data_IF_371917215553
#
_entry.id   IF_371917215553
#
_cell.length_a   1.000
_cell.length_b   1.000
_cell.length_c   1.000
_cell.angle_alpha   90.00
_cell.angle_beta   90.00
_cell.angle_gamma   90.00
#
_symmetry.space_group_name_H-M   'P 1'
#
loop_
_entity.id
_entity.type
_entity.pdbx_description
1 polymer ?
#
# COMPACT_ATOMS: atom_id res chain seq x y z
N UNK A 1 21.76 -1.93 0.15
CA UNK A 1 20.58 -1.37 0.59
C UNK A 1 19.74 -2.07 -1.16
N UNK A 2 18.31 -2.89 -0.49
CA UNK A 2 18.41 -3.85 -1.41
C UNK A 2 17.53 -2.49 -2.42
N UNK A 3 17.52 -2.47 -3.74
CA UNK A 3 16.65 -1.33 -4.62
C UNK A 3 15.34 -1.67 -4.96
N UNK A 4 14.58 -2.10 -3.76
CA UNK A 4 13.01 -2.25 -3.94
C UNK A 4 12.75 -1.55 -3.95
N UNK A 5 11.19 -1.35 -4.83
CA UNK A 5 10.30 -0.50 -5.19
C UNK A 5 9.64 -0.14 -3.93
N UNK A 6 9.71 0.52 -3.02
CA UNK A 6 8.76 0.86 -1.79
C UNK A 6 7.81 2.16 -2.03
N UNK A 7 6.45 2.07 -0.98
CA UNK A 7 5.58 3.17 -1.74
C UNK A 7 5.94 4.29 0.14
N UNK A 8 6.30 5.25 0.02
CA UNK A 8 6.56 6.33 1.04
C UNK A 8 5.61 6.01 1.78
N UNK A 9 6.12 6.09 3.47
CA UNK A 9 5.39 5.37 4.54
C UNK A 9 4.14 7.07 4.31
N UNK A 10 4.64 8.28 4.25
CA UNK A 10 3.58 9.48 4.32
C UNK A 10 2.55 9.25 3.04
N UNK A 11 2.57 8.69 2.26
CA UNK A 11 1.53 8.53 1.10
C UNK A 11 1.10 7.07 1.29
N UNK A 12 1.76 6.29 1.93
CA UNK A 12 1.10 5.07 2.22
C UNK A 12 -0.01 5.37 3.57
N UNK A 13 0.43 6.06 4.14
CA UNK A 13 -1.03 6.29 5.67
C UNK A 13 -1.83 7.19 5.74
N UNK A 14 -1.72 8.56 4.96
CA UNK A 14 -1.79 9.67 5.01
C UNK A 14 -2.90 9.99 4.01
N UNK A 15 -2.68 9.28 2.34
CA UNK A 15 -3.41 9.26 1.14
C UNK A 15 -3.41 8.23 0.82
N UNK A 16 -3.22 6.92 0.43
CA UNK A 16 -3.72 5.49 -0.13
C UNK A 16 -4.54 4.93 1.16
N UNK A 17 -4.05 5.12 2.30
CA UNK A 17 -4.99 4.18 2.85
C UNK A 17 -6.43 5.32 3.22
N UNK A 18 -6.54 6.08 2.90
CA UNK A 18 -7.98 7.06 2.75
C UNK A 18 -9.00 6.41 1.92
N UNK A 19 -8.48 6.14 0.51
CA UNK A 19 -9.32 5.24 -0.42
C UNK A 19 -8.72 4.54 -0.91
N UNK A 20 -8.75 2.95 0.14
CA UNK A 20 -8.21 1.87 -0.17
C UNK A 20 -8.84 1.05 -1.54
N UNK A 21 -10.19 0.93 -1.54
CA UNK A 21 -10.88 0.45 -2.72
C UNK A 21 -10.07 1.35 -4.05
N UNK A 22 -10.35 2.67 -4.31
CA UNK A 22 -10.15 3.03 -5.23
C UNK A 22 -8.84 3.27 -5.26
N UNK A 23 -8.02 3.01 -4.85
CA UNK A 23 -6.10 3.01 -4.87
C UNK A 23 -5.84 1.43 -5.25
N UNK A 24 -6.49 0.43 -4.71
CA UNK A 24 -6.30 -1.08 -5.58
C UNK A 24 -6.91 -0.93 -7.22
N UNK A 25 -8.05 -0.72 -6.99
CA UNK A 25 -8.99 -0.87 -8.43
C UNK A 25 -7.93 0.06 -9.49
N UNK A 26 -7.31 1.11 -8.83
CA UNK A 26 -6.36 1.99 -9.56
C UNK A 26 -4.66 1.02 -10.16
N UNK A 27 -4.11 0.26 -9.20
CA UNK A 27 -3.23 -0.46 -9.14
C UNK A 27 -3.67 -1.60 -10.32
N UNK A 28 -4.60 -2.12 -9.76
CA UNK A 28 -5.29 -3.47 -11.04
C UNK A 28 -5.29 -3.09 -12.66
N UNK A 29 -5.49 -1.83 -12.89
CA UNK A 29 -6.08 -1.30 -13.90
C UNK A 29 -4.45 -1.20 -14.59
N UNK A 30 -3.25 -0.58 -13.79
CA UNK A 30 -2.24 -0.56 -14.30
C UNK A 30 -1.71 -1.78 -14.58
N UNK A 31 -1.20 -2.73 -13.57
CA UNK A 31 -1.01 -4.15 -13.91
C UNK A 31 -1.66 -4.76 -14.78
N UNK A 32 -3.03 -4.58 -14.96
CA UNK A 32 -4.04 -5.37 -16.26
C UNK A 32 -3.69 -4.56 -17.79
N UNK A 33 -3.47 -3.50 -17.74
CA UNK A 33 -3.48 -2.71 -18.97
C UNK A 33 -2.08 -2.16 -19.94
N UNK A 34 -1.21 -2.05 -18.52
CA UNK A 34 0.44 -1.55 -19.08
C UNK A 34 1.46 -2.68 -19.46
N UNK A 35 2.40 -2.15 -20.35
CA UNK A 35 3.57 -2.81 -20.43
C UNK A 35 4.29 -2.26 -19.84
N UNK A 36 5.27 -2.21 -18.56
CA UNK A 36 6.16 -1.71 -18.20
C UNK A 36 7.28 -2.11 -17.87
N UNK A 37 8.48 -1.83 -17.74
CA UNK A 37 9.96 -2.56 -17.01
C UNK A 37 10.50 -1.40 -15.76
N UNK A 38 10.13 0.25 -15.31
CA UNK A 38 10.26 1.14 -15.31
C UNK A 38 9.47 2.14 -14.90
N UNK A 39 9.88 2.16 -13.49
CA UNK A 39 8.84 3.41 -12.79
C UNK A 39 9.42 5.02 -12.76
N UNK A 40 9.21 5.66 -13.22
CA UNK A 40 9.00 7.06 -12.65
C UNK A 40 8.75 8.26 -12.31
N UNK A 41 9.26 7.88 -10.97
CA UNK A 41 8.21 8.72 -9.71
C UNK A 41 8.80 10.27 -10.03
N UNK A 42 7.76 11.19 -9.31
CA UNK A 42 7.42 12.71 -9.24
C UNK A 42 8.41 13.03 -8.42
N UNK A 43 8.99 12.73 -7.75
CA UNK A 43 9.74 13.51 -6.49
C UNK A 43 10.58 12.44 -5.65
N UNK A 44 10.90 11.00 -5.94
CA UNK A 44 11.68 10.13 -5.61
C UNK A 44 13.00 9.85 -6.69
N UNK A 45 13.96 9.30 -6.00
CA UNK A 45 14.82 8.77 -6.83
C UNK A 45 14.56 8.37 -8.47
N UNK A 46 15.00 8.62 -9.42
CA UNK A 46 14.11 7.83 -10.99
C UNK A 46 15.42 7.47 -11.39
N UNK A 47 15.63 6.70 -12.36
CA UNK A 47 14.15 5.77 -13.12
C UNK A 47 14.42 4.71 -12.18
N UNK A 48 13.19 3.61 -11.69
CA UNK A 48 13.55 2.41 -10.65
C UNK A 48 12.99 1.30 -11.74
N UNK A 49 14.09 0.65 -11.73
CA UNK A 49 13.91 -0.44 -12.64
C UNK A 49 12.68 -1.70 -11.67
N UNK A 50 11.04 -1.64 -12.39
CA UNK A 50 10.37 -2.78 -11.27
C UNK A 50 9.67 -3.15 -12.46
N UNK A 51 9.60 -4.26 -12.15
CA UNK A 51 8.18 -5.20 -12.47
C UNK A 51 7.01 -4.36 -12.28
N UNK A 52 5.99 -5.53 -12.70
CA UNK A 52 4.24 -5.12 -12.63
C UNK A 52 4.12 -5.40 -11.40
N UNK A 53 4.69 -7.47 -10.87
CA UNK A 53 4.56 -8.12 -9.66
C UNK A 53 5.41 -7.03 -8.49
N UNK A 54 6.34 -6.60 -8.45
CA UNK A 54 7.31 -5.59 -7.57
C UNK A 54 6.03 -4.20 -7.63
N UNK A 55 5.58 -3.65 -8.69
CA UNK A 55 4.08 -2.77 -7.91
C UNK A 55 3.17 -3.42 -6.38
N UNK A 56 2.87 -4.34 -7.36
CA UNK A 56 1.57 -5.04 -6.28
C UNK A 56 2.13 -5.75 -5.61
N UNK A 57 3.50 -5.91 -4.93
CA UNK A 57 3.70 -5.96 -3.67
C UNK A 57 4.21 -5.19 -3.02
N UNK A 58 4.43 -3.94 -3.31
CA UNK A 58 4.49 -2.07 -2.78
C UNK A 58 3.41 -1.89 -2.12
N UNK A 59 2.42 -2.55 -2.86
CA UNK A 59 0.98 -2.11 -2.50
C UNK A 59 0.23 -3.00 -1.94
N UNK A 60 0.78 -3.95 -1.48
CA UNK A 60 0.36 -5.09 -0.66
C UNK A 60 -0.15 -4.47 1.16
N UNK A 61 0.07 -3.51 1.36
CA UNK A 61 -0.70 -3.06 2.70
C UNK A 61 -2.03 -2.83 2.30
N UNK A 62 -2.19 -2.38 1.32
CA UNK A 62 -3.95 -2.33 1.07
C UNK A 62 -5.03 -3.50 1.42
N UNK A 63 -4.02 -4.99 1.70
CA UNK A 63 -4.90 -6.10 2.00
C UNK A 63 -5.47 -5.69 3.45
N UNK A 64 -4.33 -5.44 3.88
CA UNK A 64 -4.41 -5.09 5.54
C UNK A 64 -5.35 -4.03 6.15
N UNK A 65 -5.60 -2.73 4.96
CA UNK A 65 -7.06 -2.14 5.21
C UNK A 65 -7.88 -2.24 4.87
N UNK A 66 -8.79 -3.37 3.57
CA UNK A 66 -9.32 -3.90 3.13
C UNK A 66 -9.91 -4.47 3.64
N UNK A 67 -9.00 -5.69 4.22
CA UNK A 67 -9.48 -6.81 4.81
C UNK A 67 -10.09 -8.28 3.97
N UNK A 68 -10.78 -9.29 4.43
CA UNK A 68 -11.31 -10.14 3.65
C UNK A 68 -12.69 -9.63 2.46
N UNK A 69 -13.09 -8.75 3.19
CA UNK A 69 -14.06 -8.38 2.20
C UNK A 69 -14.15 -7.77 0.79
N UNK A 70 -12.87 -7.44 0.40
CA UNK A 70 -12.70 -6.93 -0.85
C UNK A 70 -11.78 -8.32 -2.00
N UNK A 71 -11.85 -9.26 -1.23
CA UNK A 71 -11.12 -10.01 -1.67
C UNK A 71 -12.21 -10.89 -2.74
N UNK A 72 -12.79 -10.22 -3.81
CA UNK A 72 -13.91 -10.96 -4.55
C UNK A 72 -12.97 -11.50 -6.08
N UNK A 73 -11.94 -11.64 -6.17
CA UNK A 73 -11.16 -12.25 -6.70
C UNK A 73 -10.29 -13.13 -6.59
N UNK A 74 -10.18 -14.38 -7.41
CA UNK A 74 -9.22 -15.25 -6.51
C UNK A 74 -7.98 -15.26 -7.17
N UNK A 75 -7.72 -14.70 -6.40
CA UNK A 75 -5.87 -14.33 -6.16
C UNK A 75 -5.02 -15.42 -6.29
N UNK A 76 -4.20 -15.35 -6.93
CA UNK A 76 -3.53 -16.73 -6.79
C UNK A 76 -2.49 -16.20 -5.86
N UNK A 77 -2.31 -15.03 -5.70
CA UNK A 77 -1.47 -13.82 -4.57
C UNK A 77 -1.63 -14.86 -3.22
N UNK A 78 -2.74 -15.28 -2.68
CA UNK A 78 -3.34 -15.91 -1.53
C UNK A 78 -2.54 -17.62 -1.32
N UNK A 79 -2.45 -18.19 -2.45
CA UNK A 79 -2.01 -19.59 -2.56
C UNK A 79 -0.47 -19.02 -1.82
N UNK A 80 0.51 -18.12 -2.56
CA UNK A 80 1.76 -17.50 -2.19
C UNK A 80 2.07 -16.92 -0.65
N UNK A 81 1.46 -15.92 -0.41
CA UNK A 81 1.02 -15.76 0.60
C UNK A 81 1.33 -16.38 2.18
N UNK A 82 0.71 -17.66 1.99
CA UNK A 82 1.14 -18.54 3.01
C UNK A 82 2.62 -19.02 2.83
N UNK A 83 3.38 -18.94 2.31
CA UNK A 83 4.85 -19.70 1.83
C UNK A 83 5.97 -18.52 2.07
N UNK A 84 5.43 -17.21 1.89
CA UNK A 84 6.36 -16.61 1.80
C UNK A 84 6.21 -15.24 2.83
N UNK A 85 6.67 -15.56 4.12
CA UNK A 85 6.58 -14.66 5.02
C UNK A 85 6.02 -13.42 5.18
N UNK A 86 4.86 -12.95 5.85
CA UNK A 86 4.62 -11.66 6.06
C UNK A 86 5.90 -10.70 6.36
N UNK A 87 6.32 -9.97 5.05
CA UNK A 87 6.69 -8.29 5.05
C UNK A 87 5.85 -7.64 5.63
N UNK A 88 5.17 -7.35 6.56
CA UNK A 88 3.96 -6.47 6.67
C UNK A 88 4.34 -5.07 7.06
N UNK A 89 5.70 -5.01 7.61
CA UNK A 89 6.36 -3.64 7.99
C UNK A 89 7.86 -3.46 7.09
N UNK A 90 7.78 -2.59 5.98
CA UNK A 90 9.04 -2.11 5.52
C UNK A 90 9.89 -0.97 6.23
N UNK A 91 9.31 -0.93 7.50
CA UNK A 91 9.49 0.69 7.78
C UNK A 91 9.45 -0.05 9.34
N UNK A 92 10.48 0.28 10.33
CA UNK A 92 10.46 0.45 11.89
C UNK A 92 9.22 0.76 12.35
N UNK A 93 8.77 -0.08 13.95
CA UNK A 93 7.58 1.04 14.17
C UNK A 93 7.86 1.77 15.05
N UNK A 94 8.70 2.41 15.61
CA UNK A 94 9.50 3.75 15.79
C UNK A 94 9.44 4.56 14.94
N UNK A 95 9.67 4.32 13.42
CA UNK A 95 9.53 5.32 12.56
C UNK A 95 7.91 6.07 12.46
N UNK A 96 7.10 5.04 12.54
CA UNK A 96 5.85 5.20 12.15
C UNK A 96 4.98 6.22 13.13
N UNK A 97 5.52 6.25 14.78
CA UNK A 97 4.40 6.44 15.52
C UNK A 97 4.23 8.22 15.47
N UNK A 98 4.79 8.85 14.47
CA UNK A 98 4.90 10.11 14.10
C UNK A 98 3.71 10.30 12.87
N UNK A 99 3.81 9.71 12.15
CA UNK A 99 2.71 9.19 11.06
C UNK A 99 1.35 9.14 11.75
N UNK A 100 1.35 7.62 12.71
CA UNK A 100 0.28 7.42 12.79
C UNK A 100 -0.51 8.54 14.24
N UNK A 101 0.26 9.09 15.02
CA UNK A 101 -0.27 10.00 15.54
C UNK A 101 -1.02 11.24 14.88
N UNK A 102 -0.03 11.41 14.08
CA UNK A 102 -0.78 12.81 12.87
C UNK A 102 -2.41 11.92 12.16
N UNK A 103 -1.84 11.21 12.05
CA UNK A 103 -3.11 10.65 11.22
C UNK A 103 -4.49 10.33 12.16
N UNK A 104 -4.12 10.09 13.42
CA UNK A 104 -5.42 9.97 14.79
C UNK A 104 -5.75 11.24 14.85
N UNK A 105 -4.95 12.44 14.54
CA UNK A 105 -5.12 13.66 15.07
C UNK A 105 -6.41 14.23 14.14
N UNK A 106 -5.73 13.99 12.65
CA UNK A 106 -6.76 14.58 11.29
C UNK A 106 -7.93 13.67 11.43
N UNK A 107 -7.83 12.51 12.13
CA UNK A 107 -9.09 12.14 12.11
C UNK A 107 -10.61 12.51 13.33
N UNK A 108 -9.38 13.06 14.52
CA UNK A 108 -9.78 13.48 15.29
C UNK A 108 -10.78 14.76 14.85
N UNK A 109 -10.05 15.39 14.56
CA UNK A 109 -10.51 17.03 14.00
C UNK A 109 -11.73 16.58 12.45
N UNK A 110 -11.84 15.74 12.25
CA UNK A 110 -12.88 15.30 11.28
C UNK A 110 -12.28 15.68 9.83
N UNK A 111 -11.56 16.14 10.49
CA UNK A 111 -10.56 16.13 8.71
C UNK A 111 -10.17 15.44 7.43
N UNK A 112 -10.26 14.01 8.41
CA UNK A 112 -10.09 12.90 6.95
C UNK A 112 -10.90 11.92 8.57
N UNK A 113 -11.73 10.99 7.14
CA UNK A 113 -12.46 9.40 7.69
C UNK A 113 -11.58 8.61 8.17
N UNK A 114 -12.34 8.15 9.17
CA UNK A 114 -11.50 6.35 10.16
C UNK A 114 -11.49 5.57 8.83
N UNK A 115 -10.65 5.34 8.12
CA UNK A 115 -10.27 4.03 7.68
C UNK A 115 -10.17 2.84 7.86
N UNK A 116 -9.28 2.34 9.32
CA UNK A 116 -9.27 1.08 9.57
C UNK A 116 -10.75 0.37 10.30
N UNK A 117 -10.58 -0.42 9.42
CA UNK A 117 -12.24 -1.21 9.78
C UNK A 117 -11.95 -1.83 11.29
N UNK A 118 -11.32 -1.17 12.20
CA UNK A 118 -11.24 -1.71 13.69
C UNK A 118 -12.46 -0.94 13.96
N UNK A 119 -14.11 -2.32 14.30
CA UNK A 119 -14.93 -1.55 14.98
C UNK A 119 -14.67 -1.17 16.60
N UNK A 120 -14.90 -0.28 16.91
CA UNK A 120 -14.86 0.24 18.00
C UNK A 120 -15.84 -0.81 18.92
#
# INVERSE_FOLDING_TARGET
MSQKLIISPIVKTLVFSKVPEKVRDWIDRINRDWVFRRIIPAHFAAPINASRSELLAAFGFLDDVLGERYVTRPSLSLLFTSLLGKATSYFPPDDMKTLSSLDEFLVSVGAVKNVSGRKR
#
